data_IF_755120693447
#
_entry.id   IF_755120693447
#
_cell.length_a   1.000
_cell.length_b   1.000
_cell.length_c   1.000
_cell.angle_alpha   90.00
_cell.angle_beta   90.00
_cell.angle_gamma   90.00
#
_symmetry.space_group_name_H-M   'P 1'
#
loop_
_entity.id
_entity.type
_entity.pdbx_description
1 polymer ?
#
# COMPACT_ATOMS: atom_id res chain seq x y z
N UNK A 1 -23.24 -56.26 -50.27
CA UNK A 1 -22.25 -57.24 -50.21
C UNK A 1 -21.80 -57.58 -49.08
N UNK A 2 -22.26 -58.41 -48.05
CA UNK A 2 -22.08 -58.99 -46.60
C UNK A 2 -21.54 -58.13 -45.82
N UNK A 3 -22.69 -57.98 -44.53
CA UNK A 3 -22.79 -58.80 -43.28
C UNK A 3 -21.75 -58.91 -42.35
N UNK A 4 -22.23 -57.79 -41.00
CA UNK A 4 -22.38 -58.26 -39.64
C UNK A 4 -21.40 -58.62 -38.61
N UNK A 5 -21.47 -58.52 -37.38
CA UNK A 5 -21.69 -58.77 -36.29
C UNK A 5 -21.49 -57.63 -35.41
N UNK A 6 -22.48 -57.72 -34.47
CA UNK A 6 -22.76 -57.30 -33.41
C UNK A 6 -22.04 -58.22 -32.07
N UNK A 7 -21.80 -58.12 -31.47
CA UNK A 7 -20.83 -58.20 -30.16
C UNK A 7 -21.42 -57.10 -29.23
N UNK A 8 -22.30 -57.71 -28.23
CA UNK A 8 -22.36 -56.87 -26.67
C UNK A 8 -21.39 -57.58 -25.94
N UNK A 9 -20.68 -56.99 -25.69
CA UNK A 9 -20.35 -57.57 -23.92
C UNK A 9 -20.38 -56.27 -22.88
N UNK A 10 -21.54 -56.80 -21.95
CA UNK A 10 -21.67 -56.25 -20.81
C UNK A 10 -20.71 -56.52 -20.05
N UNK A 11 -20.14 -55.57 -19.21
CA UNK A 11 -18.99 -55.95 -17.44
C UNK A 11 -19.64 -55.14 -16.55
N UNK A 12 -19.99 -55.59 -15.95
CA UNK A 12 -20.00 -54.75 -14.49
C UNK A 12 -18.71 -54.49 -14.04
N UNK A 13 -18.95 -52.83 -13.41
CA UNK A 13 -18.14 -53.03 -11.67
C UNK A 13 -16.95 -52.44 -11.68
N UNK A 14 -16.70 -51.55 -11.41
CA UNK A 14 -16.32 -51.10 -10.17
C UNK A 14 -15.69 -49.39 -9.75
N UNK A 15 -16.77 -49.21 -9.26
CA UNK A 15 -16.70 -48.17 -8.12
C UNK A 15 -15.44 -47.72 -7.42
N UNK A 16 -14.26 -47.19 -7.54
CA UNK A 16 -13.23 -46.80 -6.87
C UNK A 16 -13.71 -45.32 -6.69
N UNK A 17 -13.93 -45.47 -5.59
CA UNK A 17 -14.00 -43.91 -4.58
C UNK A 17 -12.32 -43.49 -4.40
N UNK A 18 -11.89 -42.98 -5.16
CA UNK A 18 -10.77 -41.86 -5.34
C UNK A 18 -10.61 -40.90 -4.04
N UNK A 19 -10.78 -41.31 -2.55
CA UNK A 19 -10.14 -40.34 -2.00
C UNK A 19 -9.46 -39.26 -2.26
N UNK A 20 -9.49 -38.22 -2.80
CA UNK A 20 -8.64 -37.28 -2.83
C UNK A 20 -8.19 -36.67 -1.51
N UNK A 21 -7.16 -36.41 -1.63
CA UNK A 21 -6.32 -35.63 -0.20
C UNK A 21 -6.48 -34.49 -1.07
N UNK A 22 -7.57 -33.61 -0.25
CA UNK A 22 -7.22 -31.87 -0.26
C UNK A 22 -6.36 -31.75 0.15
N UNK A 23 -5.08 -31.59 -0.47
CA UNK A 23 -4.23 -30.52 -0.04
C UNK A 23 -4.23 -28.70 -0.05
N UNK A 24 -4.58 -28.77 0.98
CA UNK A 24 -4.78 -27.73 1.42
C UNK A 24 -3.75 -26.83 1.04
N UNK A 25 -3.93 -25.79 -0.25
CA UNK A 25 -2.48 -25.35 -0.12
C UNK A 25 -2.41 -24.12 1.00
N UNK A 26 -1.30 -23.59 1.34
CA UNK A 26 -0.91 -22.54 2.45
C UNK A 26 -1.39 -21.10 1.67
N UNK A 27 -2.70 -20.34 1.91
CA UNK A 27 -3.00 -19.56 2.27
C UNK A 27 -2.17 -18.31 2.27
N UNK A 28 -1.57 -17.95 1.45
CA UNK A 28 -0.68 -16.89 1.38
C UNK A 28 -1.53 -15.74 2.03
N UNK A 29 -2.26 -15.02 3.23
CA UNK A 29 -2.52 -14.03 3.49
C UNK A 29 -2.01 -12.54 3.11
N UNK A 30 -2.62 -12.14 2.46
CA UNK A 30 -2.03 -10.52 1.47
C UNK A 30 -1.60 -9.69 2.53
N UNK A 31 -0.43 -9.70 2.74
CA UNK A 31 0.05 -8.40 3.53
C UNK A 31 -0.20 -7.23 2.72
N UNK A 32 -1.38 -6.90 2.69
CA UNK A 32 -1.99 -5.84 2.62
C UNK A 32 -3.13 -5.62 3.54
N UNK A 33 -3.31 -5.58 5.07
CA UNK A 33 -3.74 -4.79 5.70
C UNK A 33 -3.20 -3.17 4.86
N UNK A 34 -4.18 -2.32 4.43
CA UNK A 34 -4.14 -1.39 4.20
C UNK A 34 -4.35 -0.88 5.63
N UNK A 35 -3.83 -0.34 6.45
CA UNK A 35 -4.26 0.16 7.64
C UNK A 35 -5.15 1.03 7.54
N UNK A 36 -6.88 0.85 7.91
CA UNK A 36 -7.81 2.18 7.86
C UNK A 36 -7.77 3.00 9.21
N UNK A 37 -7.32 4.13 8.97
CA UNK A 37 -7.33 4.76 9.89
C UNK A 37 -8.60 4.38 10.82
N UNK A 38 -8.08 4.78 12.18
CA UNK A 38 -9.23 4.14 13.57
C UNK A 38 -10.60 5.15 13.14
N UNK A 39 -11.40 3.98 13.06
CA UNK A 39 -12.71 4.71 12.91
C UNK A 39 -13.49 6.34 13.10
N UNK A 40 -12.85 7.02 14.45
CA UNK A 40 -12.83 7.55 15.07
C UNK A 40 -12.18 8.73 14.78
N UNK A 41 -10.91 8.79 14.28
CA UNK A 41 -10.22 10.01 13.70
C UNK A 41 -10.58 11.20 12.95
N UNK A 42 -12.23 11.78 12.78
CA UNK A 42 -12.85 12.76 12.35
C UNK A 42 -11.81 13.45 11.44
N UNK A 43 -12.09 13.57 10.22
CA UNK A 43 -11.15 14.54 9.08
C UNK A 43 -10.86 15.81 10.15
N UNK A 44 -8.99 15.93 9.77
CA UNK A 44 -8.30 16.94 10.53
C UNK A 44 -8.11 16.35 11.67
N UNK A 45 -7.71 15.63 12.13
CA UNK A 45 -7.51 15.00 13.04
C UNK A 45 -5.45 15.54 13.10
N UNK A 46 -4.61 15.19 14.61
CA UNK A 46 -2.71 15.32 14.58
C UNK A 46 -2.71 13.63 14.76
N UNK A 47 -3.56 12.78 14.92
CA UNK A 47 -3.49 11.73 15.36
C UNK A 47 -3.39 10.45 13.88
N UNK A 48 -2.19 9.78 14.00
CA UNK A 48 -1.63 8.71 13.05
C UNK A 48 -1.25 7.46 13.63
N UNK A 49 -1.27 6.34 12.24
CA UNK A 49 -0.54 5.01 13.11
C UNK A 49 0.76 5.70 12.81
N UNK A 50 1.52 4.06 13.74
CA UNK A 50 3.19 4.46 14.11
C UNK A 50 3.62 4.63 12.54
N UNK A 51 3.19 3.69 11.46
CA UNK A 51 3.70 3.74 10.29
C UNK A 51 3.98 5.67 9.84
N UNK A 52 2.79 5.85 9.83
CA UNK A 52 2.39 7.31 9.15
C UNK A 52 3.22 8.33 10.19
N UNK A 53 3.23 8.20 11.45
CA UNK A 53 4.06 8.94 12.18
C UNK A 53 6.26 8.53 11.79
N UNK A 54 6.38 7.45 10.98
CA UNK A 54 7.70 7.24 11.16
C UNK A 54 7.72 7.94 9.33
N UNK A 55 7.09 7.60 8.57
CA UNK A 55 6.75 8.42 7.30
C UNK A 55 6.65 9.98 7.48
N UNK A 56 6.00 10.46 8.27
CA UNK A 56 6.50 11.75 8.44
C UNK A 56 7.29 12.23 8.91
N UNK A 57 8.73 11.75 9.92
CA UNK A 57 9.56 12.03 10.02
C UNK A 57 10.44 11.88 8.53
N UNK A 58 10.43 10.88 7.83
CA UNK A 58 11.48 10.05 6.92
C UNK A 58 10.62 11.68 5.72
N UNK A 59 9.91 12.05 5.60
CA UNK A 59 9.49 13.32 4.94
C UNK A 59 10.16 13.83 4.81
N UNK A 60 9.93 14.61 6.11
CA UNK A 60 10.54 15.44 6.67
C UNK A 60 12.13 15.85 6.62
N UNK A 61 12.70 14.74 6.62
CA UNK A 61 14.16 14.78 6.42
C UNK A 61 14.60 15.14 4.62
N UNK A 62 14.21 14.15 4.02
CA UNK A 62 14.64 14.31 2.61
C UNK A 62 13.50 14.78 1.66
N UNK A 63 12.30 14.84 2.08
CA UNK A 63 11.15 14.99 0.77
C UNK A 63 10.60 16.34 0.45
N UNK A 64 10.68 17.28 2.23
CA UNK A 64 9.99 18.75 2.12
C UNK A 64 10.98 19.87 1.77
N UNK A 65 12.29 19.44 1.20
CA UNK A 65 12.91 20.33 0.26
C UNK A 65 12.54 21.13 -0.89
N UNK A 66 11.99 19.67 -1.44
CA UNK A 66 11.36 19.78 -2.84
C UNK A 66 9.96 19.66 -2.70
N UNK A 67 9.14 19.06 -1.94
CA UNK A 67 7.60 18.85 -2.03
C UNK A 67 7.00 19.51 -1.04
N UNK A 68 8.04 20.77 -0.66
CA UNK A 68 7.16 21.74 0.33
C UNK A 68 6.57 20.37 2.20
N UNK A 69 7.03 21.56 3.01
CA UNK A 69 6.14 21.03 4.12
C UNK A 69 4.53 20.73 4.29
N UNK A 70 4.50 19.66 4.86
CA UNK A 70 2.95 18.99 5.01
C UNK A 70 2.47 18.04 3.42
N UNK A 71 3.70 18.03 2.13
CA UNK A 71 3.88 17.59 0.96
C UNK A 71 2.70 18.15 0.37
N UNK A 72 3.02 19.85 0.26
CA UNK A 72 1.95 20.61 -0.59
C UNK A 72 2.44 21.13 -1.85
N UNK A 73 4.27 20.73 -1.96
CA UNK A 73 4.96 21.47 -3.17
C UNK A 73 5.17 22.68 -3.05
N UNK A 74 5.27 23.66 -3.84
CA UNK A 74 5.33 24.84 -3.97
C UNK A 74 6.89 25.44 -4.04
N UNK A 75 7.48 24.76 -3.13
CA UNK A 75 9.03 25.43 -3.20
C UNK A 75 10.32 24.71 -4.33
N UNK A 76 10.02 23.55 -4.88
CA UNK A 76 10.15 23.20 -6.32
C UNK A 76 9.28 23.34 -7.54
N UNK A 77 9.37 24.07 -8.13
CA UNK A 77 8.59 24.02 -9.74
C UNK A 77 7.86 22.46 -10.16
N UNK A 78 9.34 21.84 -9.94
CA UNK A 78 9.21 20.69 -10.84
C UNK A 78 8.51 19.55 -9.65
N UNK A 79 8.31 19.66 -8.56
CA UNK A 79 7.57 18.99 -7.80
C UNK A 79 6.77 19.02 -7.29
N UNK A 80 5.77 18.18 -7.72
CA UNK A 80 4.41 18.42 -7.52
C UNK A 80 3.69 18.13 -5.90
N UNK A 81 2.34 18.74 -5.79
CA UNK A 81 1.50 18.74 -4.31
C UNK A 81 1.11 17.48 -5.02
N UNK A 82 2.03 16.73 -3.38
CA UNK A 82 1.48 15.10 -3.10
C UNK A 82 0.26 14.82 -2.50
N UNK A 83 -0.62 15.79 -1.94
CA UNK A 83 -1.63 15.42 -1.86
C UNK A 83 -2.44 15.08 -3.23
N UNK A 84 -2.62 16.14 -4.13
CA UNK A 84 -3.54 16.35 -5.27
C UNK A 84 -2.77 14.89 -6.13
N UNK A 85 -2.12 14.42 -6.37
CA UNK A 85 -1.51 13.55 -6.72
C UNK A 85 -1.46 12.38 -6.21
N UNK A 86 -2.01 11.99 -4.82
CA UNK A 86 -2.26 11.04 -4.04
C UNK A 86 -4.22 10.63 -4.09
N UNK A 87 -4.68 12.05 -4.63
CA UNK A 87 -6.02 11.78 -4.12
C UNK A 87 -6.80 11.16 -5.28
N UNK A 88 -7.47 10.93 -4.74
CA UNK A 88 -8.95 10.63 -5.75
C UNK A 88 -9.61 11.03 -6.78
N UNK A 89 -9.87 12.60 -5.98
CA UNK A 89 -9.98 13.41 -6.89
C UNK A 89 -8.71 14.63 -7.70
N UNK A 90 -7.93 14.20 -7.72
CA UNK A 90 -6.30 14.90 -8.32
C UNK A 90 -6.20 13.77 -9.30
N UNK A 91 -4.74 13.24 -9.39
CA UNK A 91 -4.17 12.24 -10.22
C UNK A 91 -4.49 10.87 -10.04
N UNK A 92 -5.10 10.49 -8.52
CA UNK A 92 -5.08 9.19 -8.21
C UNK A 92 -3.97 8.32 -8.48
N UNK A 93 -2.71 8.71 -8.28
CA UNK A 93 -1.42 8.08 -8.40
C UNK A 93 -1.57 6.98 -7.44
N UNK A 94 -1.56 5.51 -8.38
CA UNK A 94 -0.99 4.31 -7.67
C UNK A 94 -0.55 4.11 -6.61
N UNK A 95 -0.23 3.77 -5.79
CA UNK A 95 0.33 3.23 -4.53
C UNK A 95 1.82 2.68 -5.16
N UNK A 96 2.01 1.74 -5.91
CA UNK A 96 3.19 0.79 -5.75
C UNK A 96 3.56 1.77 -6.97
N UNK A 97 3.04 2.85 -7.78
CA UNK A 97 3.76 3.99 -8.40
C UNK A 97 4.60 4.81 -7.95
N UNK A 98 4.10 5.43 -6.74
CA UNK A 98 4.25 6.22 -5.36
C UNK A 98 5.66 5.75 -4.92
N UNK A 99 5.61 4.06 -4.55
CA UNK A 99 6.85 3.31 -4.04
C UNK A 99 7.54 3.26 -5.51
N UNK A 100 7.72 2.50 -6.38
CA UNK A 100 8.34 2.73 -7.45
C UNK A 100 9.50 3.75 -7.65
N UNK A 101 8.22 5.03 -7.52
CA UNK A 101 9.16 6.45 -8.07
C UNK A 101 9.93 6.80 -6.41
N UNK A 102 9.10 6.57 -5.79
CA UNK A 102 10.05 6.62 -4.12
C UNK A 102 11.37 6.08 -4.32
N UNK A 103 11.31 4.69 -4.94
CA UNK A 103 12.91 4.12 -4.93
C UNK A 103 13.48 3.88 -6.11
N UNK A 104 13.25 4.49 -6.93
CA UNK A 104 14.04 4.54 -8.23
C UNK A 104 14.42 6.21 -8.18
N UNK A 105 13.54 6.95 -8.03
CA UNK A 105 13.53 8.19 -8.01
C UNK A 105 13.10 8.62 -10.07
N UNK A 106 13.41 9.80 -10.10
CA UNK A 106 13.46 10.62 -11.55
C UNK A 106 13.91 11.71 -11.88
N UNK A 107 15.90 11.11 -12.02
CA UNK A 107 16.55 11.76 -12.14
C UNK A 107 16.74 12.95 -13.17
N UNK A 108 16.14 12.63 -14.65
CA UNK A 108 16.08 13.53 -15.10
C UNK A 108 14.59 14.48 -15.07
N UNK A 109 13.92 14.75 -13.80
CA UNK A 109 13.07 15.43 -13.47
C UNK A 109 13.95 16.09 -11.85
N UNK A 110 14.46 15.59 -11.65
CA UNK A 110 15.81 16.56 -10.48
C UNK A 110 15.38 15.76 -8.96
N UNK A 111 14.58 14.54 -9.56
CA UNK A 111 14.07 13.89 -8.01
C UNK A 111 15.30 12.13 -8.04
N UNK A 112 15.69 11.91 -6.89
CA UNK A 112 17.25 11.09 -6.44
C UNK A 112 16.38 9.92 -6.38
N UNK A 113 17.08 8.58 -6.38
CA UNK A 113 16.55 7.32 -5.75
C UNK A 113 16.58 7.35 -4.30
N UNK A 114 15.55 7.35 -3.59
CA UNK A 114 15.94 6.85 -2.41
C UNK A 114 16.63 5.67 -1.99
N UNK A 115 16.39 4.59 -2.50
CA UNK A 115 16.56 3.15 -1.80
C UNK A 115 18.28 2.99 -1.29
N UNK A 116 18.63 4.13 -1.87
CA UNK A 116 20.59 4.06 -0.86
C UNK A 116 20.25 4.52 0.28
N UNK A 117 19.44 4.87 0.66
CA UNK A 117 19.12 5.69 2.43
C UNK A 117 17.63 5.14 2.90
N UNK A 118 16.63 4.83 2.34
CA UNK A 118 15.78 4.52 2.67
C UNK A 118 15.57 2.77 2.82
N UNK A 119 14.30 1.85 3.66
CA UNK A 119 14.73 0.89 3.00
C UNK A 119 13.46 0.94 2.26
N UNK A 120 12.63 -0.66 1.84
CA UNK A 120 11.11 -0.79 1.44
C UNK A 120 9.91 -0.14 2.32
N UNK A 121 10.65 -0.42 3.96
CA UNK A 121 9.66 -0.09 5.09
C UNK A 121 9.84 1.24 5.13
N UNK A 122 10.89 2.12 5.25
CA UNK A 122 10.59 3.35 5.17
C UNK A 122 10.26 4.06 3.95
N UNK A 123 10.27 3.82 2.69
CA UNK A 123 9.32 4.23 1.55
C UNK A 123 7.49 4.11 1.84
N UNK A 124 7.30 2.65 2.30
CA UNK A 124 5.63 2.24 2.54
C UNK A 124 5.71 2.90 3.73
N UNK A 125 6.07 3.73 4.63
CA UNK A 125 6.25 4.43 5.94
C UNK A 125 5.79 5.73 4.92
N UNK A 126 6.73 6.35 4.07
CA UNK A 126 6.49 8.06 3.41
C UNK A 126 5.16 7.33 2.87
N UNK A 127 4.78 6.58 1.96
CA UNK A 127 3.40 6.53 1.46
C UNK A 127 2.55 6.80 2.39
N UNK A 128 2.11 6.10 3.82
CA UNK A 128 1.45 5.93 4.72
C UNK A 128 0.96 7.58 5.44
N UNK A 129 2.02 8.20 5.07
CA UNK A 129 2.20 9.97 5.75
C UNK A 129 1.00 10.56 4.55
N UNK A 130 2.05 10.70 3.64
CA UNK A 130 1.59 11.40 1.88
C UNK A 130 0.11 11.00 1.96
N UNK A 131 -0.25 9.99 1.91
CA UNK A 131 -1.87 9.50 1.98
C UNK A 131 -2.96 9.87 2.43
N UNK A 132 -2.22 9.77 4.06
CA UNK A 132 -2.95 10.31 5.13
C UNK A 132 -3.55 12.08 4.91
N UNK A 133 -1.94 12.42 4.16
CA UNK A 133 -2.22 14.34 3.90
C UNK A 133 -3.12 13.75 3.21
N UNK A 134 -3.17 13.36 1.54
CA UNK A 134 -3.92 13.64 0.66
C UNK A 134 -5.50 12.91 0.65
N UNK A 135 -5.75 12.43 1.51
CA UNK A 135 -6.97 12.11 2.02
C UNK A 135 -8.04 12.94 2.84
N UNK A 136 -7.07 14.16 3.60
CA UNK A 136 -7.36 15.26 4.36
C UNK A 136 -7.83 14.90 5.79
N UNK A 137 -7.50 13.86 6.02
CA UNK A 137 -7.56 13.22 7.66
C UNK A 137 -6.37 14.13 8.40
N UNK A 138 -5.52 13.92 8.09
CA UNK A 138 -3.79 14.32 8.45
C UNK A 138 -3.88 15.73 8.75
N UNK A 139 -4.19 16.96 9.25
CA UNK A 139 -3.97 18.01 9.20
C UNK A 139 -2.10 18.51 9.42
N UNK A 140 -2.20 19.66 8.74
CA UNK A 140 -0.57 19.90 8.72
C UNK A 140 -0.10 20.14 9.82
N UNK A 141 1.42 20.34 9.94
CA UNK A 141 2.04 19.75 11.16
C UNK A 141 3.05 18.52 11.64
N UNK A 142 2.90 18.73 12.99
CA UNK A 142 3.51 17.33 13.66
C UNK A 142 2.65 16.56 13.69
N UNK A 143 1.99 15.14 13.58
CA UNK A 143 1.79 14.50 14.29
C UNK A 143 1.59 14.00 15.28
N UNK A 144 0.75 13.23 16.08
CA UNK A 144 1.12 12.77 16.83
C UNK A 144 0.64 10.99 16.84
N UNK A 145 1.45 10.20 17.80
CA UNK A 145 1.32 8.88 17.54
C UNK A 145 0.13 7.98 18.57
N UNK A 146 -0.74 6.98 17.68
CA UNK A 146 -2.05 6.51 18.66
C UNK A 146 -1.28 5.72 19.66
N UNK A 147 -0.34 5.00 19.66
CA UNK A 147 0.17 4.26 20.57
C UNK A 147 1.47 5.45 21.79
N UNK A 148 1.56 6.38 21.32
CA UNK A 148 1.60 7.45 22.42
C UNK A 148 0.61 7.77 23.56
N UNK A 149 -1.00 7.84 23.07
CA UNK A 149 -1.73 7.84 23.83
C UNK A 149 -2.16 6.57 24.24
N UNK A 150 -2.13 5.32 24.37
CA UNK A 150 -2.49 4.39 24.58
C UNK A 150 -1.49 3.89 26.00
N UNK A 151 -0.12 4.25 26.20
CA UNK A 151 0.78 4.32 27.03
C UNK A 151 0.30 5.08 28.00
N UNK A 152 -0.45 6.70 27.89
CA UNK A 152 -0.64 7.19 29.00
C UNK A 152 -2.15 7.15 29.55
N UNK A 153 -2.61 6.12 29.27
CA UNK A 153 -3.91 6.07 29.78
C UNK A 153 -3.51 5.19 30.92
N UNK A 154 -3.79 5.62 31.96
CA UNK A 154 -3.73 4.71 33.86
C UNK A 154 -4.22 3.49 33.53
#
# INVERSE_FOLDING_TARGET
MTHTTVVRASLLGACLVAAGALLAAPQRTPLSAAVAPPADTGRDSLLVSDSAYQGWKWFHVYCYRCHGQDAIGGVNPAAPDLRWALSPSGASFPRDSFIAVAWNGRLAKGMPAWNVLLDSTAIADLYQYVKARSDGWLKPGRPHRLSDLQRKSP
#
